data_IF_700368533141
#
_entry.id   IF_700368533141
#
_cell.length_a   1.000
_cell.length_b   1.000
_cell.length_c   1.000
_cell.angle_alpha   90.00
_cell.angle_beta   90.00
_cell.angle_gamma   90.00
#
_symmetry.space_group_name_H-M   'P 1'
#
loop_
_entity.id
_entity.type
_entity.pdbx_description
1 polymer ?
#
# COMPACT_ATOMS: atom_id res chain seq x y z
N UNK A 1 31.30 -39.08 -41.62
CA UNK A 1 31.17 -39.00 -40.51
C UNK A 1 31.29 -37.61 -39.83
N UNK A 2 30.45 -37.63 -38.86
CA UNK A 2 30.31 -36.48 -37.83
C UNK A 2 30.33 -34.92 -37.73
N UNK A 3 29.98 -34.04 -38.17
CA UNK A 3 28.68 -33.26 -37.12
C UNK A 3 29.22 -32.55 -35.76
N UNK A 4 29.32 -30.72 -36.24
CA UNK A 4 28.85 -30.11 -35.39
C UNK A 4 29.06 -28.55 -36.01
N UNK A 5 28.06 -28.05 -36.32
CA UNK A 5 27.64 -26.35 -36.76
C UNK A 5 27.24 -26.13 -35.86
N UNK A 6 27.67 -25.21 -35.05
CA UNK A 6 27.07 -24.31 -34.05
C UNK A 6 26.57 -22.85 -35.27
N UNK A 7 24.92 -22.96 -34.75
CA UNK A 7 24.46 -21.53 -35.33
C UNK A 7 24.83 -20.43 -34.52
N UNK A 8 26.03 -19.22 -35.05
CA UNK A 8 25.61 -17.73 -34.53
C UNK A 8 24.53 -17.18 -34.26
N UNK A 9 24.38 -17.22 -33.23
CA UNK A 9 23.14 -15.94 -32.52
C UNK A 9 23.55 -14.36 -33.73
N UNK A 10 22.61 -14.54 -34.27
CA UNK A 10 22.77 -13.40 -35.14
C UNK A 10 22.04 -11.88 -33.92
N UNK A 11 22.59 -11.31 -33.54
CA UNK A 11 21.93 -10.40 -33.24
C UNK A 11 21.07 -9.22 -33.99
N UNK A 12 19.83 -9.56 -33.16
CA UNK A 12 18.64 -8.73 -33.98
C UNK A 12 19.06 -7.31 -33.89
N UNK A 13 19.16 -6.47 -34.72
CA UNK A 13 19.53 -5.00 -34.17
C UNK A 13 17.80 -4.46 -34.62
N UNK A 14 17.01 -3.89 -32.95
CA UNK A 14 15.87 -3.79 -33.06
C UNK A 14 15.60 -2.50 -34.37
N UNK A 15 15.35 -2.31 -35.51
CA UNK A 15 15.42 -0.84 -36.50
C UNK A 15 13.53 -0.80 -35.79
N UNK A 16 13.71 0.19 -35.32
CA UNK A 16 12.54 0.98 -34.93
C UNK A 16 12.29 2.12 -36.25
N UNK A 17 11.19 0.69 -36.84
CA UNK A 17 11.22 1.06 -38.46
C UNK A 17 9.09 1.73 -37.76
N UNK A 18 8.75 3.27 -38.27
CA UNK A 18 7.75 3.43 -37.94
C UNK A 18 6.66 3.04 -38.59
N UNK A 19 5.65 1.88 -37.96
CA UNK A 19 4.72 1.49 -39.32
C UNK A 19 3.32 1.92 -38.80
N UNK A 20 2.79 2.58 -40.36
CA UNK A 20 1.81 3.13 -40.52
C UNK A 20 0.28 2.87 -39.32
N UNK A 21 -0.34 3.89 -39.01
CA UNK A 21 -1.37 3.07 -38.13
C UNK A 21 -2.65 2.49 -38.60
N UNK A 22 -2.12 1.16 -38.77
CA UNK A 22 -2.99 0.15 -39.25
C UNK A 22 -2.45 -1.54 -39.43
N UNK A 23 -1.46 -1.69 -38.93
CA UNK A 23 -0.44 -3.06 -39.67
C UNK A 23 -0.33 -3.73 -37.70
N UNK A 24 -1.14 -3.80 -37.00
CA UNK A 24 -1.53 -5.07 -36.27
C UNK A 24 -0.59 -6.19 -36.67
N UNK A 25 0.36 -6.46 -35.85
CA UNK A 25 0.74 -8.44 -36.15
C UNK A 25 -0.26 -9.43 -36.29
N UNK A 26 -0.87 -9.63 -37.44
CA UNK A 26 -1.75 -10.76 -37.41
C UNK A 26 -1.37 -11.60 -36.30
N UNK A 27 -0.12 -12.11 -35.92
CA UNK A 27 0.31 -13.18 -34.60
C UNK A 27 -0.53 -12.61 -33.24
N UNK A 28 -0.01 -11.25 -33.29
CA UNK A 28 -0.57 -11.02 -32.02
C UNK A 28 -2.01 -10.54 -31.83
N UNK A 29 -2.91 -10.03 -33.12
CA UNK A 29 -4.06 -10.47 -32.92
C UNK A 29 -4.93 -11.36 -32.71
N UNK A 30 -4.15 -12.52 -33.21
CA UNK A 30 -4.67 -14.21 -33.11
C UNK A 30 -4.73 -14.44 -31.63
N UNK A 31 -3.25 -14.34 -31.21
CA UNK A 31 -3.04 -14.51 -29.60
C UNK A 31 -3.92 -13.84 -28.40
N UNK A 32 -4.27 -12.61 -29.39
CA UNK A 32 -5.06 -11.85 -28.29
C UNK A 32 -6.39 -12.69 -28.16
N UNK A 33 -7.03 -13.20 -29.37
CA UNK A 33 -8.38 -13.64 -29.86
C UNK A 33 -8.38 -14.72 -28.99
N UNK A 34 -7.49 -15.72 -29.05
CA UNK A 34 -7.44 -17.15 -28.61
C UNK A 34 -7.41 -16.77 -27.39
N UNK A 35 -6.42 -15.74 -26.75
CA UNK A 35 -6.77 -15.60 -24.98
C UNK A 35 -7.84 -15.26 -24.24
N UNK A 36 -9.04 -14.82 -25.02
CA UNK A 36 -10.55 -14.19 -24.40
C UNK A 36 -11.48 -15.21 -24.19
N UNK A 37 -11.69 -16.46 -24.53
CA UNK A 37 -11.97 -17.61 -24.18
C UNK A 37 -11.73 -17.75 -22.37
N UNK A 38 -10.51 -17.92 -22.57
CA UNK A 38 -9.65 -18.18 -21.30
C UNK A 38 -9.74 -17.50 -20.20
N UNK A 39 -9.33 -16.03 -20.38
CA UNK A 39 -9.67 -15.05 -19.65
C UNK A 39 -11.03 -15.24 -19.34
N UNK A 40 -12.15 -15.12 -19.77
CA UNK A 40 -13.67 -15.54 -19.45
C UNK A 40 -13.62 -16.71 -18.37
N UNK A 41 -13.28 -17.49 -19.20
CA UNK A 41 -13.52 -18.96 -18.01
C UNK A 41 -12.82 -18.61 -17.05
N UNK A 42 -11.77 -17.91 -16.86
CA UNK A 42 -10.98 -17.29 -15.02
C UNK A 42 -12.22 -16.65 -14.84
N UNK A 43 -12.46 -15.69 -15.29
CA UNK A 43 -13.32 -14.77 -14.87
C UNK A 43 -14.88 -15.73 -13.97
N UNK A 44 -15.51 -16.05 -14.85
CA UNK A 44 -16.49 -17.26 -14.66
C UNK A 44 -16.42 -18.21 -13.55
N UNK A 45 -15.04 -18.50 -13.29
CA UNK A 45 -14.37 -19.41 -12.38
C UNK A 45 -14.46 -18.35 -10.83
N UNK A 46 -14.21 -17.13 -11.48
CA UNK A 46 -14.00 -16.08 -9.95
C UNK A 46 -15.08 -16.23 -9.17
N UNK A 47 -16.20 -16.06 -10.00
CA UNK A 47 -18.09 -15.88 -9.55
C UNK A 47 -18.31 -17.21 -8.67
N UNK A 48 -17.76 -18.51 -8.82
CA UNK A 48 -17.86 -19.87 -8.07
C UNK A 48 -16.89 -19.73 -7.24
N UNK A 49 -16.20 -19.06 -6.46
CA UNK A 49 -15.62 -19.13 -5.44
C UNK A 49 -16.02 -19.63 -4.11
N UNK A 50 -15.88 -21.11 -4.44
CA UNK A 50 -16.06 -22.36 -3.11
C UNK A 50 -15.63 -22.25 -2.03
N UNK A 51 -14.48 -21.31 -1.92
CA UNK A 51 -13.67 -20.81 -0.78
C UNK A 51 -14.19 -20.14 0.33
N UNK A 52 -15.90 -20.64 0.96
CA UNK A 52 -15.76 -20.41 2.30
C UNK A 52 -15.76 -22.22 3.05
N UNK A 53 -14.32 -21.70 3.13
CA UNK A 53 -13.52 -23.19 4.49
C UNK A 53 -13.80 -22.36 5.62
N UNK A 54 -14.66 -21.96 6.30
CA UNK A 54 -15.65 -21.64 7.82
C UNK A 54 -14.61 -22.81 8.25
N UNK A 55 -13.71 -23.43 8.37
CA UNK A 55 -13.23 -24.54 9.70
C UNK A 55 -13.23 -24.10 10.79
N UNK A 56 -14.29 -24.87 11.26
CA UNK A 56 -14.48 -24.20 12.68
C UNK A 56 -13.58 -24.67 13.48
N UNK A 57 -12.46 -23.91 14.25
CA UNK A 57 -11.21 -24.42 15.26
C UNK A 57 -11.71 -24.50 16.44
N UNK A 58 -12.01 -26.44 16.49
CA UNK A 58 -11.93 -26.95 17.66
C UNK A 58 -10.41 -26.61 18.64
N UNK A 59 -10.31 -25.81 19.73
CA UNK A 59 -9.51 -25.09 20.70
C UNK A 59 -9.67 -26.44 21.55
N UNK A 60 -8.43 -27.25 21.22
CA UNK A 60 -8.10 -28.48 22.72
C UNK A 60 -7.16 -27.21 23.43
N UNK A 61 -7.12 -27.91 24.67
CA UNK A 61 -6.63 -27.21 25.94
C UNK A 61 -5.28 -27.96 25.58
N UNK A 62 -4.28 -26.98 25.63
CA UNK A 62 -3.10 -26.74 25.56
C UNK A 62 -2.66 -27.57 26.63
N UNK A 63 -1.69 -28.95 26.63
CA UNK A 63 -1.05 -30.05 27.36
C UNK A 63 0.05 -29.50 28.45
N UNK A 64 -0.26 -29.43 29.76
CA UNK A 64 0.23 -28.70 30.88
C UNK A 64 1.71 -29.27 31.15
N UNK A 65 2.49 -27.79 31.12
CA UNK A 65 4.32 -28.22 31.43
C UNK A 65 4.11 -28.80 32.86
N UNK A 66 3.94 -29.91 33.32
CA UNK A 66 4.16 -30.03 34.64
C UNK A 66 4.71 -31.29 34.67
N UNK A 67 4.73 -31.80 33.59
CA UNK A 67 5.61 -33.53 33.73
C UNK A 67 6.76 -33.45 33.03
N UNK A 68 7.74 -32.18 33.10
CA UNK A 68 9.26 -31.92 32.91
C UNK A 68 9.77 -31.54 34.45
N UNK A 69 9.30 -31.79 35.25
CA UNK A 69 9.90 -30.94 36.61
C UNK A 69 9.56 -31.85 37.72
N UNK A 70 9.67 -33.30 37.75
CA UNK A 70 10.14 -34.20 38.79
C UNK A 70 11.46 -34.75 38.15
N UNK A 71 12.66 -34.73 38.03
CA UNK A 71 13.67 -34.84 38.51
C UNK A 71 14.79 -34.10 39.47
N UNK A 72 14.76 -34.03 40.99
CA UNK A 72 15.61 -33.75 41.68
C UNK A 72 14.79 -34.01 42.77
N UNK A 73 15.09 -34.52 44.27
CA UNK A 73 14.52 -34.75 45.39
C UNK A 73 12.85 -35.28 45.31
N UNK A 74 12.80 -36.15 45.98
CA UNK A 74 12.08 -36.78 47.02
C UNK A 74 12.00 -38.37 47.44
N UNK A 75 12.27 -38.57 48.73
CA UNK A 75 11.76 -39.96 49.15
C UNK A 75 10.40 -40.03 49.76
N UNK A 76 9.93 -41.28 49.22
CA UNK A 76 8.41 -41.71 49.73
C UNK A 76 7.60 -41.65 48.90
N UNK A 77 6.89 -42.75 48.77
CA UNK A 77 5.46 -43.29 48.64
C UNK A 77 5.10 -43.85 47.57
N UNK A 78 4.55 -45.41 47.68
CA UNK A 78 3.32 -46.10 47.29
C UNK A 78 3.45 -46.74 46.33
N UNK A 79 3.76 -47.88 45.84
CA UNK A 79 3.40 -48.88 45.58
C UNK A 79 2.11 -48.99 44.71
N UNK A 80 2.19 -49.45 43.37
CA UNK A 80 0.81 -50.58 42.61
C UNK A 80 1.89 -50.51 41.36
N UNK A 81 1.68 -52.45 41.52
CA UNK A 81 1.31 -53.42 40.74
C UNK A 81 2.06 -53.42 39.19
N UNK A 82 3.00 -54.70 39.39
CA UNK A 82 2.81 -55.68 38.61
C UNK A 82 3.56 -56.73 38.64
N UNK A 83 3.12 -58.23 38.71
CA UNK A 83 3.49 -59.17 39.54
C UNK A 83 4.65 -60.08 38.59
N UNK A 84 5.88 -60.75 39.17
CA UNK A 84 6.51 -61.76 39.10
C UNK A 84 5.80 -62.79 39.15
N UNK A 85 5.47 -63.94 38.16
CA UNK A 85 5.16 -65.54 38.11
C UNK A 85 6.58 -66.29 38.96
N UNK A 86 6.51 -66.19 40.30
CA UNK A 86 7.74 -67.50 40.96
C UNK A 86 7.04 -68.71 40.89
N UNK A 87 6.99 -69.62 40.11
CA UNK A 87 6.76 -70.88 40.73
C UNK A 87 8.09 -71.58 41.76
N UNK A 88 6.57 -71.76 42.81
CA UNK A 88 7.51 -72.98 44.06
C UNK A 88 7.27 -74.06 43.86
N UNK A 89 8.08 -74.66 44.33
CA UNK A 89 8.75 -76.20 44.27
C UNK A 89 7.50 -76.94 44.96
N UNK A 90 7.49 -78.07 44.63
CA UNK A 90 7.01 -79.16 45.87
C UNK A 90 7.38 -80.29 45.82
N UNK A 91 8.03 -81.11 47.04
CA UNK A 91 8.57 -82.01 47.46
C UNK A 91 8.69 -83.76 46.91
N UNK A 92 9.34 -84.39 47.53
CA UNK A 92 9.09 -85.95 47.76
C UNK A 92 10.74 -85.68 47.78
N UNK A 93 11.12 -86.19 49.34
CA UNK A 93 12.19 -87.58 50.15
C UNK A 93 12.02 -88.69 49.67
N UNK A 94 12.87 -89.16 49.66
CA UNK A 94 13.79 -90.65 50.22
C UNK A 94 14.39 -91.38 48.82
N UNK A 95 15.73 -91.84 48.85
CA UNK A 95 16.32 -93.12 48.95
C UNK A 95 17.66 -93.17 49.24
N UNK A 96 18.22 -93.64 50.33
CA UNK A 96 19.87 -93.95 50.22
C UNK A 96 20.07 -95.38 48.99
N UNK A 97 21.00 -95.36 48.74
CA UNK A 97 22.13 -96.28 47.92
C UNK A 97 23.43 -96.16 47.65
N UNK A 98 24.43 -95.81 48.37
CA UNK A 98 25.67 -96.82 48.21
C UNK A 98 26.70 -96.43 47.15
N UNK A 99 27.51 -95.99 47.39
CA UNK A 99 29.09 -96.33 46.74
C UNK A 99 29.78 -95.59 45.19
N UNK A 100 30.91 -95.82 45.53
CA UNK A 100 32.03 -94.68 44.57
C UNK A 100 32.05 -95.32 42.85
N UNK A 101 32.49 -94.44 42.19
CA UNK A 101 34.05 -94.21 42.12
C UNK A 101 34.20 -92.97 41.52
N UNK A 102 35.14 -92.23 42.26
CA UNK A 102 35.24 -90.48 42.49
C UNK A 102 36.34 -90.17 41.19
N UNK A 103 36.89 -90.82 40.29
CA UNK A 103 38.10 -91.03 39.28
C UNK A 103 37.84 -90.37 37.77
N UNK A 104 36.36 -90.68 37.73
CA UNK A 104 36.08 -90.53 35.51
C UNK A 104 35.43 -88.73 35.68
N UNK A 105 35.20 -87.91 36.70
CA UNK A 105 34.28 -87.12 36.33
C UNK A 105 35.07 -85.37 36.51
N UNK A 106 36.66 -85.72 36.89
CA UNK A 106 37.24 -84.14 37.33
C UNK A 106 37.74 -84.17 35.25
N UNK A 107 38.29 -84.99 34.34
CA UNK A 107 38.45 -84.53 33.32
C UNK A 107 37.26 -83.95 32.36
N UNK A 108 35.70 -84.68 32.31
CA UNK A 108 34.65 -83.88 31.45
C UNK A 108 34.43 -82.95 32.41
N UNK A 109 34.43 -82.75 33.59
CA UNK A 109 34.65 -81.21 34.39
C UNK A 109 35.03 -80.09 33.59
N UNK A 110 36.49 -80.72 33.92
CA UNK A 110 38.01 -79.48 33.31
C UNK A 110 37.60 -79.08 31.07
N UNK A 111 36.96 -80.73 30.94
CA UNK A 111 36.51 -80.18 29.09
C UNK A 111 35.25 -79.47 29.21
N UNK A 112 34.14 -79.17 29.99
CA UNK A 112 33.12 -78.83 29.94
C UNK A 112 33.66 -77.09 30.40
N UNK A 113 34.19 -76.95 31.77
CA UNK A 113 34.93 -75.82 31.94
C UNK A 113 35.39 -75.24 30.75
N UNK A 114 36.29 -75.73 30.05
CA UNK A 114 37.13 -75.43 29.02
C UNK A 114 36.05 -75.01 27.93
N UNK A 115 35.14 -75.48 27.46
CA UNK A 115 34.37 -75.35 26.37
C UNK A 115 33.28 -74.00 26.77
N UNK A 116 32.92 -74.12 27.92
CA UNK A 116 32.67 -72.62 28.71
C UNK A 116 33.50 -71.41 28.38
N UNK A 117 34.63 -71.59 28.65
CA UNK A 117 35.38 -70.67 28.60
C UNK A 117 35.62 -70.09 27.00
N UNK A 118 35.39 -71.06 26.28
CA UNK A 118 35.27 -70.56 24.50
C UNK A 118 34.41 -70.34 23.96
N UNK A 119 33.41 -70.88 24.89
CA UNK A 119 32.10 -69.65 24.37
C UNK A 119 31.49 -68.36 24.78
N UNK A 120 32.29 -68.06 26.14
CA UNK A 120 32.57 -67.03 26.79
C UNK A 120 33.44 -66.04 25.86
N UNK A 121 34.81 -66.58 25.35
CA UNK A 121 35.76 -66.44 24.37
C UNK A 121 34.95 -65.31 22.68
N UNK A 122 34.06 -66.61 22.45
CA UNK A 122 33.04 -66.09 21.46
C UNK A 122 32.38 -64.96 21.52
N UNK A 123 32.12 -65.12 22.70
CA UNK A 123 30.39 -63.91 23.07
C UNK A 123 31.59 -62.63 23.16
N UNK A 124 32.76 -62.78 23.92
CA UNK A 124 33.37 -61.27 24.28
C UNK A 124 34.04 -60.81 23.06
N UNK A 125 34.43 -61.70 21.97
CA UNK A 125 34.14 -60.68 20.96
C UNK A 125 33.70 -60.48 20.07
N UNK A 126 32.37 -61.55 19.86
CA UNK A 126 31.13 -60.74 19.16
C UNK A 126 30.72 -59.20 19.67
N UNK A 127 30.79 -59.43 20.93
CA UNK A 127 30.60 -57.94 21.55
C UNK A 127 31.52 -56.97 21.18
N UNK A 128 32.50 -57.30 20.98
CA UNK A 128 33.79 -56.22 20.76
C UNK A 128 33.36 -55.46 18.75
N UNK A 129 33.33 -57.04 18.30
CA UNK A 129 32.74 -56.51 17.18
C UNK A 129 31.46 -55.72 16.57
N UNK A 130 30.20 -55.90 17.63
CA UNK A 130 29.30 -55.33 17.47
C UNK A 130 28.94 -53.70 18.33
N UNK A 131 30.63 -53.25 19.18
CA UNK A 131 30.63 -52.21 19.76
C UNK A 131 31.44 -51.33 18.92
N UNK A 132 32.66 -52.23 18.02
CA UNK A 132 33.16 -51.50 16.80
C UNK A 132 31.70 -50.93 15.96
N UNK A 133 31.37 -51.93 15.63
CA UNK A 133 29.83 -51.40 14.37
C UNK A 133 29.13 -50.17 14.87
N UNK A 134 28.64 -50.24 16.33
CA UNK A 134 27.81 -49.11 17.12
C UNK A 134 28.60 -48.05 17.02
N UNK A 135 30.13 -48.25 17.05
CA UNK A 135 30.88 -46.57 17.54
C UNK A 135 31.06 -46.02 16.02
N UNK A 136 30.98 -46.91 14.66
CA UNK A 136 31.04 -46.52 13.20
C UNK A 136 29.98 -45.94 12.61
N UNK A 137 28.55 -46.47 13.32
CA UNK A 137 27.47 -46.15 13.19
C UNK A 137 27.43 -44.49 14.20
N UNK A 138 27.42 -44.48 15.74
CA UNK A 138 27.85 -43.57 15.85
C UNK A 138 28.71 -42.00 15.10
N UNK A 139 29.89 -42.15 14.84
CA UNK A 139 31.01 -41.65 13.74
C UNK A 139 29.61 -40.53 12.60
N UNK A 140 28.89 -41.55 12.10
CA UNK A 140 28.35 -41.57 11.13
C UNK A 140 27.21 -40.86 11.44
N UNK A 141 26.33 -40.83 12.48
CA UNK A 141 25.30 -40.57 12.58
C UNK A 141 25.77 -39.34 13.07
N UNK A 142 27.02 -38.67 13.96
CA UNK A 142 27.46 -36.80 14.37
C UNK A 142 27.92 -36.16 12.63
N UNK A 143 28.56 -37.10 11.83
CA UNK A 143 29.00 -36.33 10.66
C UNK A 143 27.44 -35.95 10.31
N UNK A 144 26.65 -36.86 10.31
CA UNK A 144 24.83 -36.59 9.45
C UNK A 144 24.45 -35.28 10.23
N UNK A 145 24.57 -35.38 11.87
CA UNK A 145 24.23 -34.24 12.33
C UNK A 145 24.54 -32.93 12.45
N UNK A 146 25.62 -33.07 11.87
CA UNK A 146 26.55 -31.93 11.50
C UNK A 146 25.87 -31.12 10.16
N UNK A 147 25.64 -32.42 9.00
CA UNK A 147 25.32 -31.49 7.34
C UNK A 147 24.17 -31.10 7.98
N UNK A 148 22.88 -31.87 9.13
CA UNK A 148 22.05 -31.49 9.01
C UNK A 148 21.73 -29.74 9.71
N UNK A 149 22.83 -29.33 10.53
CA UNK A 149 23.17 -28.58 11.37
C UNK A 149 23.13 -27.30 10.03
N UNK A 150 24.39 -27.72 8.81
CA UNK A 150 24.89 -26.80 7.97
C UNK A 150 23.42 -26.31 7.20
N UNK A 151 22.64 -27.51 6.47
CA UNK A 151 21.49 -27.29 6.49
C UNK A 151 20.14 -26.17 6.69
N UNK A 152 20.34 -26.56 7.63
CA UNK A 152 19.40 -25.76 8.95
C UNK A 152 19.87 -23.85 8.52
N UNK A 153 21.27 -23.74 8.65
CA UNK A 153 21.66 -22.36 9.37
C UNK A 153 21.78 -22.08 7.31
N UNK A 154 22.08 -22.65 6.51
CA UNK A 154 21.16 -22.09 4.81
C UNK A 154 19.72 -21.85 4.56
N UNK A 155 18.94 -22.52 5.51
CA UNK A 155 17.69 -22.42 5.31
C UNK A 155 17.25 -21.25 6.13
N UNK A 156 17.44 -21.06 6.94
CA UNK A 156 17.67 -19.63 8.07
C UNK A 156 18.15 -18.38 7.14
N UNK A 157 18.99 -18.94 6.33
CA UNK A 157 19.85 -17.46 6.00
C UNK A 157 18.88 -17.02 4.61
N UNK A 158 18.23 -18.29 3.66
CA UNK A 158 17.14 -18.49 2.97
C UNK A 158 15.59 -17.86 3.09
N UNK A 159 15.63 -17.99 4.38
CA UNK A 159 13.84 -17.23 5.00
C UNK A 159 14.57 -15.54 5.40
N UNK A 160 15.50 -15.30 6.12
CA UNK A 160 16.04 -14.22 6.07
C UNK A 160 16.26 -13.01 4.53
N UNK A 161 16.34 -13.93 3.84
CA UNK A 161 17.19 -13.02 2.35
C UNK A 161 14.86 -13.15 1.79
N UNK A 162 14.42 -13.66 2.05
CA UNK A 162 13.11 -13.91 1.36
C UNK A 162 12.11 -12.97 2.73
N UNK A 163 12.56 -12.73 3.62
CA UNK A 163 11.65 -11.55 4.39
C UNK A 163 12.35 -10.33 3.98
N UNK A 164 13.62 -10.40 3.40
CA UNK A 164 14.08 -9.11 3.37
C UNK A 164 13.32 -8.73 1.90
N UNK A 165 13.32 -9.51 0.77
CA UNK A 165 12.61 -9.27 -0.49
C UNK A 165 11.15 -8.80 -0.16
N UNK A 166 10.75 -9.81 0.37
CA UNK A 166 9.14 -9.53 0.63
C UNK A 166 8.63 -8.02 1.45
N UNK A 167 9.76 -7.39 2.26
CA UNK A 167 9.93 -5.93 2.38
C UNK A 167 9.85 -5.06 1.41
N UNK A 168 11.16 -5.50 0.77
CA UNK A 168 11.42 -4.73 -0.27
C UNK A 168 10.07 -4.43 -1.38
N UNK A 169 9.33 -5.55 -1.99
CA UNK A 169 8.04 -5.52 -2.31
C UNK A 169 7.09 -4.91 -1.49
N UNK A 170 6.99 -5.34 -0.45
CA UNK A 170 5.73 -4.15 0.43
C UNK A 170 5.82 -2.58 0.38
N UNK A 171 7.75 -2.11 0.28
CA UNK A 171 8.18 -0.69 0.15
C UNK A 171 7.79 -0.20 -1.23
N UNK A 172 8.33 -1.21 -2.13
CA UNK A 172 7.79 -0.75 -3.91
C UNK A 172 6.53 -0.35 -4.12
N UNK A 173 5.38 -1.27 -3.92
CA UNK A 173 4.44 -1.58 -3.85
C UNK A 173 3.48 -0.10 -2.77
N UNK A 174 4.33 0.02 -1.73
CA UNK A 174 3.59 1.47 -0.93
C UNK A 174 3.92 2.70 -1.64
N UNK A 175 5.16 3.11 -2.59
CA UNK A 175 5.57 4.03 -3.18
C UNK A 175 4.50 3.83 -4.44
N UNK A 176 4.65 2.78 -5.25
CA UNK A 176 3.41 2.75 -6.67
C UNK A 176 2.16 3.47 -5.73
N UNK A 177 1.54 3.08 -4.89
CA UNK A 177 0.47 3.68 -4.25
C UNK A 177 0.23 5.01 -4.02
N UNK A 178 1.84 5.45 -3.48
CA UNK A 178 1.47 6.77 -3.21
C UNK A 178 1.96 8.00 -4.47
N UNK A 179 2.61 7.51 -5.89
CA UNK A 179 2.69 8.06 -6.98
C UNK A 179 1.02 8.05 -7.49
N UNK A 180 0.35 6.95 -7.17
CA UNK A 180 -1.00 6.76 -8.31
C UNK A 180 -1.89 8.05 -7.41
N UNK A 181 -1.94 7.94 -6.05
CA UNK A 181 -2.45 8.84 -5.21
C UNK A 181 -2.33 10.20 -6.16
N UNK A 182 -0.97 10.58 -5.90
CA UNK A 182 -0.10 11.93 -6.71
C UNK A 182 -0.86 12.15 -8.17
N UNK A 183 -0.55 10.89 -9.19
CA UNK A 183 -1.05 11.57 -10.04
C UNK A 183 -2.89 11.18 -10.29
N UNK A 184 -3.74 11.43 -9.52
CA UNK A 184 -5.16 11.24 -9.59
C UNK A 184 -4.85 12.69 -8.90
N UNK A 185 -4.60 13.18 -8.00
CA UNK A 185 -4.36 14.57 -7.73
C UNK A 185 -4.05 15.26 -8.82
N UNK A 186 -3.00 15.00 -9.69
CA UNK A 186 -2.52 16.21 -10.61
C UNK A 186 -3.74 16.18 -11.75
N UNK A 187 -4.06 15.31 -12.12
CA UNK A 187 -5.38 14.81 -12.96
C UNK A 187 -6.80 15.70 -12.56
N UNK A 188 -7.29 15.82 -11.03
CA UNK A 188 -8.20 16.61 -10.91
C UNK A 188 -7.63 17.83 -11.04
N UNK A 189 -6.40 18.72 -10.26
CA UNK A 189 -6.17 19.90 -10.73
C UNK A 189 -6.28 20.43 -12.09
N UNK A 190 -5.88 18.90 -12.82
CA UNK A 190 -5.75 19.34 -14.57
C UNK A 190 -7.03 19.90 -14.96
N UNK A 191 -8.22 18.65 -14.66
CA UNK A 191 -9.23 18.93 -15.01
C UNK A 191 -10.59 19.91 -14.41
N UNK A 192 -9.64 20.61 -13.50
CA UNK A 192 -10.27 21.85 -12.87
C UNK A 192 -9.88 22.94 -13.36
N UNK A 193 -8.40 23.17 -13.84
CA UNK A 193 -8.09 24.13 -14.45
C UNK A 193 -8.71 24.46 -15.81
N UNK A 194 -8.56 22.89 -16.42
CA UNK A 194 -9.28 23.07 -17.92
C UNK A 194 -10.70 23.70 -17.65
N UNK A 195 -11.60 23.34 -17.25
CA UNK A 195 -12.96 23.64 -17.05
C UNK A 195 -12.98 25.42 -16.41
N UNK A 196 -12.37 25.98 -15.68
CA UNK A 196 -12.14 26.94 -15.64
C UNK A 196 -11.96 28.17 -16.64
N UNK A 197 -10.32 27.17 -17.44
CA UNK A 197 -9.95 28.17 -19.12
C UNK A 197 -11.52 28.20 -19.80
N UNK A 198 -11.86 27.02 -19.97
CA UNK A 198 -13.30 26.84 -20.99
C UNK A 198 -14.72 27.42 -20.56
N UNK A 199 -14.94 28.13 -19.40
CA UNK A 199 -15.63 28.41 -18.44
C UNK A 199 -15.20 30.01 -18.88
N UNK A 200 -14.19 30.44 -18.37
CA UNK A 200 -13.21 31.66 -18.87
C UNK A 200 -13.51 32.57 -20.07
N UNK A 201 -13.20 31.34 -21.26
CA UNK A 201 -12.95 31.51 -22.40
C UNK A 201 -14.68 31.72 -23.13
N UNK A 202 -15.54 31.07 -22.38
CA UNK A 202 -16.92 31.33 -22.84
C UNK A 202 -17.10 32.98 -22.71
N UNK A 203 -16.88 33.80 -21.21
CA UNK A 203 -17.02 34.43 -21.05
C UNK A 203 -16.74 35.98 -21.52
N UNK A 204 -15.67 35.39 -21.83
CA UNK A 204 -14.50 35.94 -22.74
C UNK A 204 -15.57 36.19 -23.99
N UNK A 205 -15.91 35.17 -24.83
CA UNK A 205 -16.83 35.15 -25.87
C UNK A 205 -18.24 35.80 -26.05
N UNK A 206 -18.81 35.53 -24.76
CA UNK A 206 -19.92 36.83 -24.56
C UNK A 206 -19.82 38.07 -24.37
N UNK A 207 -18.80 38.62 -23.60
CA UNK A 207 -18.41 39.89 -23.47
C UNK A 207 -17.86 40.63 -24.83
N UNK A 208 -17.37 39.91 -26.21
CA UNK A 208 -16.79 40.31 -27.09
C UNK A 208 -18.43 40.69 -27.87
N UNK A 209 -18.90 38.95 -28.10
CA UNK A 209 -20.83 39.87 -28.79
C UNK A 209 -21.09 40.93 -28.56
N UNK A 210 -21.00 41.28 -27.07
CA UNK A 210 -21.89 42.25 -26.38
C UNK A 210 -20.83 43.37 -27.08
N UNK A 211 -19.40 43.67 -26.91
CA UNK A 211 -18.60 44.54 -27.69
C UNK A 211 -19.51 44.94 -28.86
N UNK A 212 -19.34 43.82 -29.90
CA UNK A 212 -19.70 44.14 -31.08
C UNK A 212 -20.85 44.57 -31.54
N UNK A 213 -22.13 44.15 -30.76
CA UNK A 213 -23.55 45.26 -30.48
C UNK A 213 -23.32 45.98 -30.42
N UNK A 214 -22.73 47.01 -29.43
CA UNK A 214 -22.84 47.94 -28.86
C UNK A 214 -21.95 48.77 -29.70
N UNK A 215 -20.81 48.10 -30.48
CA UNK A 215 -20.65 48.97 -31.46
C UNK A 215 -21.05 48.86 -32.69
N UNK A 216 -22.04 48.19 -33.16
CA UNK A 216 -23.23 48.57 -34.14
C UNK A 216 -24.19 49.48 -33.53
N UNK A 217 -24.55 49.28 -32.61
CA UNK A 217 -25.77 50.31 -31.90
C UNK A 217 -24.99 51.92 -31.85
N UNK A 218 -24.04 51.93 -31.39
CA UNK A 218 -22.95 53.25 -31.33
C UNK A 218 -23.09 53.40 -32.82
N UNK A 219 -22.83 52.90 -33.91
CA UNK A 219 -22.67 53.03 -35.21
C UNK A 219 -23.99 53.94 -36.03
N UNK A 220 -24.84 52.98 -35.58
CA UNK A 220 -26.44 53.37 -36.14
C UNK A 220 -26.38 55.01 -35.28
N UNK A 221 -26.38 54.92 -33.92
CA UNK A 221 -26.80 55.95 -33.46
C UNK A 221 -25.89 57.31 -34.13
N UNK A 222 -24.43 57.17 -33.80
CA UNK A 222 -23.57 57.71 -34.85
C UNK A 222 -24.21 58.25 -36.68
N UNK A 223 -24.67 57.60 -36.52
CA UNK A 223 -25.51 57.81 -38.20
C UNK A 223 -26.83 58.34 -37.80
N UNK A 224 -27.58 58.50 -37.07
CA UNK A 224 -28.62 58.64 -36.94
C UNK A 224 -28.22 60.69 -36.44
N UNK A 225 -27.20 60.96 -35.28
CA UNK A 225 -26.61 62.37 -35.43
C UNK A 225 -26.44 62.67 -36.70
N UNK A 226 -25.37 62.10 -37.15
CA UNK A 226 -24.65 62.99 -38.87
C UNK A 226 -26.54 63.20 -39.45
N UNK A 227 -26.88 62.79 -39.66
CA UNK A 227 -28.38 62.84 -40.53
C UNK A 227 -29.23 63.75 -40.13
N UNK A 228 -29.27 63.81 -38.70
CA UNK A 228 -29.50 65.11 -37.77
C UNK A 228 -29.03 66.57 -38.49
N UNK A 229 -27.68 66.14 -37.59
CA UNK A 229 -26.87 67.53 -38.12
C UNK A 229 -27.13 67.94 -39.79
N UNK A 230 -26.87 67.23 -40.62
CA UNK A 230 -27.49 67.94 -42.30
C UNK A 230 -28.42 68.00 -42.31
N UNK A 231 -29.48 67.92 -41.89
CA UNK A 231 -30.91 68.49 -42.17
C UNK A 231 -30.81 69.72 -41.38
N UNK A 232 -30.18 70.16 -40.31
CA UNK A 232 -30.09 71.33 -39.87
C UNK A 232 -29.41 72.28 -40.45
N UNK A 233 -28.83 72.17 -41.18
CA UNK A 233 -28.15 72.93 -42.40
C UNK A 233 -28.16 73.44 -43.49
N UNK A 234 -29.60 72.88 -44.10
CA UNK A 234 -30.85 73.43 -45.22
C UNK A 234 -31.73 73.82 -44.85
N UNK A 235 -32.18 74.49 -43.61
CA UNK A 235 -32.99 75.40 -43.36
C UNK A 235 -32.89 76.15 -42.04
N UNK A 236 -33.05 77.30 -42.42
CA UNK A 236 -33.25 78.42 -41.41
C UNK A 236 -32.10 78.88 -40.46
N UNK A 237 -31.27 80.12 -41.12
CA UNK A 237 -30.57 81.05 -40.41
C UNK A 237 -31.37 82.09 -39.82
N UNK A 238 -32.01 81.57 -38.87
CA UNK A 238 -32.52 82.56 -38.01
C UNK A 238 -32.07 82.72 -36.65
N UNK A 239 -31.92 83.87 -36.08
CA UNK A 239 -31.18 84.47 -35.20
C UNK A 239 -31.97 84.01 -33.78
N UNK A 240 -31.73 82.99 -33.37
CA UNK A 240 -32.08 82.67 -31.99
C UNK A 240 -31.06 83.11 -30.62
N UNK A 241 -31.38 84.00 -30.37
CA UNK A 241 -30.26 84.21 -28.90
C UNK A 241 -30.87 83.30 -27.49
N UNK A 242 -30.40 82.13 -27.60
CA UNK A 242 -30.83 81.41 -26.57
C UNK A 242 -29.96 81.31 -25.66
N UNK A 243 -30.47 82.01 -24.61
CA UNK A 243 -29.62 82.43 -23.10
C UNK A 243 -29.29 81.01 -22.87
N UNK A 244 -27.75 81.09 -22.45
CA UNK A 244 -27.33 79.63 -21.66
C UNK A 244 -28.24 79.03 -21.05
N UNK A 245 -28.69 78.02 -20.93
CA UNK A 245 -29.38 77.18 -19.70
C UNK A 245 -28.13 77.33 -18.57
N UNK A 246 -28.35 77.40 -17.84
CA UNK A 246 -27.39 76.78 -16.67
C UNK A 246 -27.26 75.97 -16.64
N UNK A 247 -26.65 74.98 -16.80
CA UNK A 247 -25.97 73.52 -16.46
C UNK A 247 -25.65 73.93 -15.41
N UNK A 248 -25.98 73.57 -14.19
CA UNK A 248 -25.85 73.17 -12.96
C UNK A 248 -24.63 72.44 -13.14
N UNK A 249 -23.77 72.82 -11.95
CA UNK A 249 -21.91 72.73 -11.79
C UNK A 249 -22.35 71.37 -11.32
N UNK A 250 -22.19 69.86 -11.88
CA UNK A 250 -21.75 69.13 -11.13
C UNK A 250 -19.83 69.37 -10.33
N UNK A 251 -20.42 69.32 -9.18
CA UNK A 251 -18.71 69.89 -8.31
C UNK A 251 -17.84 69.00 -9.27
N UNK A 252 -17.00 69.74 -9.77
CA UNK A 252 -15.70 69.67 -10.17
C UNK A 252 -14.74 68.50 -9.44
N UNK A 253 -14.87 66.89 -9.68
CA UNK A 253 -14.34 66.13 -8.71
C UNK A 253 -12.89 65.97 -8.67
N UNK A 254 -12.19 67.54 -8.44
CA UNK A 254 -11.04 67.49 -9.20
C UNK A 254 -9.74 68.49 -7.82
N UNK A 255 -10.17 67.94 -6.94
CA UNK A 255 -9.84 68.99 -5.62
C UNK A 255 -9.97 67.85 -3.94
N UNK A 256 -9.65 65.95 -4.38
CA UNK A 256 -9.46 65.53 -3.64
C UNK A 256 -7.89 65.45 -3.55
N UNK A 257 -7.88 65.64 -2.30
CA UNK A 257 -6.25 66.44 -1.10
C UNK A 257 -5.49 64.94 -1.01
N UNK A 258 -4.73 64.78 -2.05
CA UNK A 258 -3.61 63.49 -2.40
C UNK A 258 -3.40 62.82 -0.80
N UNK A 259 -4.00 63.28 0.30
CA UNK A 259 -3.76 62.34 1.55
C UNK A 259 -4.69 62.19 1.83
N UNK A 260 -5.99 62.71 1.50
CA UNK A 260 -7.47 62.08 1.99
C UNK A 260 -7.71 61.19 0.99
N UNK A 261 -7.45 60.52 -0.61
CA UNK A 261 -7.43 59.58 -0.88
C UNK A 261 -7.30 58.24 -0.24
N UNK A 262 -5.94 58.22 0.46
CA UNK A 262 -5.19 57.07 0.65
C UNK A 262 -5.99 56.48 1.86
N UNK A 263 -6.59 57.83 3.03
CA UNK A 263 -7.13 57.08 4.08
C UNK A 263 -8.87 57.62 3.78
N UNK A 264 -9.27 57.59 2.81
CA UNK A 264 -10.79 57.06 2.21
C UNK A 264 -10.48 55.33 1.62
N UNK A 265 -9.70 55.16 0.98
CA UNK A 265 -9.50 53.75 1.09
C UNK A 265 -8.90 52.68 1.91
N UNK A 266 -8.31 53.11 2.98
CA UNK A 266 -8.24 52.56 4.33
C UNK A 266 -9.14 52.12 4.70
N UNK A 267 -10.53 53.84 5.24
CA UNK A 267 -11.46 53.33 5.78
C UNK A 267 -12.61 52.33 4.98
N UNK A 268 -12.32 52.22 3.98
CA UNK A 268 -13.07 51.03 2.51
C UNK A 268 -12.82 49.92 3.07
N UNK A 269 -11.45 49.63 3.36
CA UNK A 269 -10.94 48.44 3.17
C UNK A 269 -11.67 47.81 4.88
N UNK A 270 -11.32 48.70 6.11
CA UNK A 270 -11.82 48.63 6.97
C UNK A 270 -13.02 48.23 7.37
N UNK A 271 -14.38 48.53 6.81
CA UNK A 271 -15.35 48.42 5.96
C UNK A 271 -15.76 46.89 5.44
N UNK A 272 -15.07 46.76 4.87
CA UNK A 272 -15.26 45.13 3.94
C UNK A 272 -14.46 44.63 5.22
N UNK A 273 -13.14 44.44 5.60
CA UNK A 273 -12.91 43.56 7.10
C UNK A 273 -13.98 43.70 7.56
N UNK A 274 -14.97 44.61 8.18
CA UNK A 274 -15.63 44.32 9.09
C UNK A 274 -16.89 43.47 8.95
N UNK A 275 -17.26 43.88 7.65
CA UNK A 275 -18.37 43.10 7.31
C UNK A 275 -17.85 41.73 7.06
N UNK A 276 -16.97 41.07 6.84
CA UNK A 276 -16.12 40.12 6.44
C UNK A 276 -16.51 39.26 8.07
N UNK A 277 -15.83 40.29 8.83
CA UNK A 277 -16.06 39.91 10.45
C UNK A 277 -17.48 39.58 11.16
N UNK A 278 -18.53 40.37 10.40
CA UNK A 278 -20.07 40.02 10.98
C UNK A 278 -20.38 39.04 10.24
N UNK A 279 -20.19 38.74 8.85
CA UNK A 279 -20.58 37.51 8.32
C UNK A 279 -19.89 35.99 9.12
N UNK A 280 -18.53 35.93 9.50
CA UNK A 280 -18.07 34.93 10.32
C UNK A 280 -19.04 34.68 11.80
N UNK A 281 -18.96 35.88 12.49
CA UNK A 281 -18.85 35.77 13.68
C UNK A 281 -20.71 36.02 13.69
N UNK A 282 -21.59 36.30 13.18
CA UNK A 282 -23.03 37.13 13.39
C UNK A 282 -23.08 37.37 15.00
N UNK A 283 -22.48 37.78 15.77
CA UNK A 283 -22.15 38.82 16.69
C UNK A 283 -22.78 40.36 16.69
N UNK A 284 -23.34 40.61 18.02
CA UNK A 284 -24.04 42.26 18.06
C UNK A 284 -22.60 43.51 18.12
N UNK A 285 -22.08 42.93 18.73
CA UNK A 285 -20.22 43.53 18.86
C UNK A 285 -19.92 43.60 17.20
N UNK A 286 -19.61 42.35 16.10
CA UNK A 286 -19.38 42.54 14.83
C UNK A 286 -20.33 43.44 13.99
N UNK A 287 -21.83 43.28 14.18
CA UNK A 287 -22.46 43.89 13.87
C UNK A 287 -22.21 45.68 13.49
N UNK A 288 -22.44 45.88 14.82
CA UNK A 288 -21.98 47.28 15.20
C UNK A 288 -20.22 47.55 14.81
N UNK A 289 -19.62 47.01 14.78
CA UNK A 289 -18.14 47.69 14.07
C UNK A 289 -18.50 47.69 12.57
N UNK A 290 -19.59 47.01 12.11
CA UNK A 290 -19.41 47.14 10.93
C UNK A 290 -20.06 48.90 10.19
N UNK A 291 -21.44 48.11 11.21
CA UNK A 291 -22.23 50.28 10.94
C UNK A 291 -21.35 51.32 11.61
N UNK A 292 -20.32 51.10 12.65
CA UNK A 292 -19.52 52.48 12.55
C UNK A 292 -18.24 52.71 11.40
N UNK A 293 -17.65 51.46 10.81
CA UNK A 293 -17.19 51.58 10.00
C UNK A 293 -17.63 52.00 8.52
N UNK A 294 -18.77 52.23 8.61
CA UNK A 294 -19.64 52.11 7.21
C UNK A 294 -19.90 54.14 7.58
N UNK A 295 -20.09 54.05 8.90
CA UNK A 295 -20.36 55.94 9.16
C UNK A 295 -18.95 56.56 9.26
N UNK A 296 -17.49 55.71 9.39
CA UNK A 296 -16.57 55.97 9.23
C UNK A 296 -16.32 56.64 7.56
N UNK A 297 -16.75 55.58 6.47
CA UNK A 297 -16.29 55.70 5.46
C UNK A 297 -17.33 56.97 4.65
N UNK A 298 -18.75 56.70 4.94
CA UNK A 298 -19.61 58.09 4.59
C UNK A 298 -19.33 59.62 5.47
N UNK A 299 -18.19 59.33 6.10
CA UNK A 299 -17.41 60.78 6.43
C UNK A 299 -16.93 61.50 5.45
N UNK A 300 -16.25 60.65 5.04
CA UNK A 300 -15.27 61.13 3.72
C UNK A 300 -16.36 61.63 2.33
N UNK A 301 -17.43 61.14 2.41
CA UNK A 301 -18.53 61.42 0.93
C UNK A 301 -19.38 62.47 1.41
N UNK A 302 -19.15 62.96 2.55
CA UNK A 302 -20.37 64.08 2.95
C UNK A 302 -19.66 65.20 3.34
N UNK A 303 -18.02 64.75 3.61
CA UNK A 303 -17.29 66.52 4.02
C UNK A 303 -16.79 67.49 2.91
N UNK A 304 -17.51 67.09 1.64
CA UNK A 304 -17.11 68.11 0.69
C UNK A 304 -18.11 68.79 0.24
N UNK A 305 -19.72 69.28 1.07
CA UNK A 305 -20.86 69.53 1.10
C UNK A 305 -20.96 70.95 2.01
N UNK A 306 -19.25 71.12 3.06
CA UNK A 306 -19.78 72.33 4.06
C UNK A 306 -18.09 72.84 3.94
N UNK A 307 -17.99 73.94 2.61
CA UNK A 307 -17.32 74.87 2.86
C UNK A 307 -17.81 76.18 2.33
#
# INVERSE_FOLDING_TARGET
DNSNSSPTHRRVESSLVHSAPGDVDRVLYKDLVEMIPLVQSLIERKANSSFTRRGSMIYTKTPSRESLSRKTTDVKGRNTGLAIPVKKKKDQVDKNGDSLPIFSSRDLIAEKENEELIALREQVEDLQKKLLQKEDLQKSAEISKNHINDVQAELEQLNRHAAEKDSLIKSIQLQLSDAKIKLADKQAALEKTQWEAMTSKQKLEKLQNDIDSMQGEFSSFMLLLNCLTKKNRTAYAEDYDVAPYHSEHFPHLDDADDKEMPKMEEARQAYVAALDAAKEKQDEESLAAAASARLHLQSFLFKSEGA
#
